data_IF_603396014880
#
_entry.id   IF_603396014880
#
_cell.length_a   1.000
_cell.length_b   1.000
_cell.length_c   1.000
_cell.angle_alpha   90.00
_cell.angle_beta   90.00
_cell.angle_gamma   90.00
#
_symmetry.space_group_name_H-M   'P 1'
#
loop_
_entity.id
_entity.type
_entity.pdbx_description
1 polymer ?
#
# COMPACT_ATOMS: atom_id res chain seq x y z
N UNK A 1 1.96 -32.36 -15.40
CA UNK A 1 0.40 -31.72 -15.52
C UNK A 1 -0.24 -31.93 -14.02
N UNK A 2 -0.13 -30.06 -13.70
CA UNK A 2 0.21 -30.21 -12.16
C UNK A 2 -1.46 -29.93 -12.39
N UNK A 3 -2.48 -30.17 -11.91
CA UNK A 3 -3.96 -30.02 -11.46
C UNK A 3 -3.63 -29.51 -10.05
N UNK A 4 -3.27 -27.85 -9.84
CA UNK A 4 -3.65 -27.43 -8.46
C UNK A 4 -4.94 -26.52 -8.22
N UNK A 5 -5.76 -27.36 -7.46
CA UNK A 5 -6.85 -26.75 -7.03
C UNK A 5 -6.72 -25.46 -5.83
N UNK A 6 -7.65 -24.61 -7.01
CA UNK A 6 -7.34 -23.23 -6.25
C UNK A 6 -8.56 -23.17 -5.48
N UNK A 7 -7.82 -23.34 -4.05
CA UNK A 7 -8.75 -22.97 -2.78
C UNK A 7 -9.50 -21.92 -2.68
N UNK A 8 -10.74 -21.14 -3.29
CA UNK A 8 -11.15 -20.03 -3.40
C UNK A 8 -11.57 -20.09 -1.53
N UNK A 9 -10.52 -19.23 -1.06
CA UNK A 9 -11.05 -18.46 0.49
C UNK A 9 -12.13 -17.27 0.01
N UNK A 10 -13.53 -17.88 0.29
CA UNK A 10 -14.30 -16.44 0.27
C UNK A 10 -13.74 -15.43 1.64
N UNK A 11 -13.25 -14.95 1.94
CA UNK A 11 -13.21 -14.60 3.41
C UNK A 11 -14.54 -13.53 3.20
N UNK A 12 -15.57 -14.06 3.90
CA UNK A 12 -16.71 -13.30 3.99
C UNK A 12 -16.66 -11.96 4.98
N UNK A 13 -15.93 -10.88 4.78
CA UNK A 13 -15.56 -9.66 5.61
C UNK A 13 -17.33 -9.47 6.02
N UNK A 14 -17.21 -10.12 7.10
CA UNK A 14 -19.00 -9.93 7.78
C UNK A 14 -18.99 -8.53 8.64
N UNK A 15 -18.09 -7.71 8.15
CA UNK A 15 -18.09 -6.19 8.89
C UNK A 15 -17.40 -5.27 7.88
N UNK A 16 -18.51 -4.17 7.45
CA UNK A 16 -18.50 -3.13 6.66
C UNK A 16 -17.14 -2.30 7.59
N UNK A 17 -15.68 -2.56 6.96
CA UNK A 17 -15.16 -1.35 6.93
C UNK A 17 -15.06 -0.31 5.96
N UNK A 18 -15.11 1.15 6.53
CA UNK A 18 -14.81 2.04 5.62
C UNK A 18 -14.08 1.70 4.44
N UNK A 19 -14.57 1.76 3.17
CA UNK A 19 -13.86 1.42 1.92
C UNK A 19 -12.27 2.59 2.14
N UNK A 20 -11.18 2.15 2.37
CA UNK A 20 -9.93 2.94 1.98
C UNK A 20 -9.71 3.27 0.61
N UNK A 21 -9.03 4.16 0.08
CA UNK A 21 -8.44 4.01 -1.42
C UNK A 21 -7.57 5.09 -1.29
N UNK A 22 -6.47 5.11 -1.50
CA UNK A 22 -5.30 6.30 -2.71
C UNK A 22 -5.82 6.52 -3.65
N UNK A 23 -5.94 8.39 -3.68
CA UNK A 23 -6.45 8.92 -4.90
C UNK A 23 -5.02 9.78 -4.61
N UNK A 24 -4.76 10.13 -6.11
CA UNK A 24 -3.68 11.11 -7.35
C UNK A 24 -4.70 11.96 -7.27
N UNK A 25 -4.45 13.59 -6.57
CA UNK A 25 -5.20 14.44 -7.08
C UNK A 25 -3.63 15.60 -7.68
N UNK A 26 -4.24 16.10 -8.96
CA UNK A 26 -3.15 16.86 -9.49
C UNK A 26 -3.92 17.85 -10.12
N UNK A 27 -3.36 19.41 -10.39
CA UNK A 27 -3.47 20.37 -11.18
C UNK A 27 -3.73 19.82 -13.02
N UNK A 28 -4.35 20.10 -13.65
CA UNK A 28 -4.52 19.92 -15.04
C UNK A 28 -5.32 21.15 -15.40
N UNK A 29 -4.49 21.84 -16.31
CA UNK A 29 -4.58 23.06 -16.94
C UNK A 29 -5.11 23.94 -15.58
N UNK A 30 -6.37 24.29 -15.76
CA UNK A 30 -7.03 25.42 -14.70
C UNK A 30 -7.94 24.50 -14.08
N UNK A 31 -8.11 23.32 -14.04
CA UNK A 31 -8.99 22.46 -13.41
C UNK A 31 -8.10 21.36 -12.47
N UNK A 32 -8.48 20.70 -11.63
CA UNK A 32 -8.00 19.58 -10.62
C UNK A 32 -8.05 18.16 -11.00
N UNK A 33 -7.82 17.10 -11.33
CA UNK A 33 -8.01 16.06 -11.31
C UNK A 33 -7.80 15.35 -10.34
N UNK A 34 -8.50 14.27 -9.95
CA UNK A 34 -8.42 13.16 -9.03
C UNK A 34 -8.29 11.98 -9.87
N UNK A 35 -7.55 11.01 -9.70
CA UNK A 35 -7.25 9.80 -10.07
C UNK A 35 -6.88 8.77 -9.28
N UNK A 36 -7.99 7.21 -9.43
CA UNK A 36 -7.47 6.10 -8.61
C UNK A 36 -6.76 5.45 -9.64
N UNK A 37 -5.35 5.22 -9.22
CA UNK A 37 -4.57 4.58 -10.32
C UNK A 37 -4.99 3.02 -10.35
N UNK A 38 -4.18 2.55 -10.87
CA UNK A 38 -4.21 1.02 -10.91
C UNK A 38 -4.51 0.06 -10.33
N UNK A 39 -5.74 -0.56 -10.11
CA UNK A 39 -5.84 -1.74 -10.96
C UNK A 39 -7.68 -0.78 -11.33
N UNK A 40 -8.27 -0.09 -11.01
CA UNK A 40 -9.50 0.70 -11.05
C UNK A 40 -9.99 1.70 -12.12
N UNK A 41 -8.74 2.46 -12.44
CA UNK A 41 -8.49 3.71 -13.64
C UNK A 41 -10.31 4.55 -13.04
N UNK A 42 -10.33 4.80 -12.44
CA UNK A 42 -11.37 5.95 -11.90
C UNK A 42 -10.76 7.47 -12.34
N UNK A 43 -11.32 8.73 -12.52
CA UNK A 43 -11.22 9.85 -12.86
C UNK A 43 -12.08 10.50 -12.62
N UNK A 44 -12.01 11.98 -11.98
CA UNK A 44 -12.93 12.87 -12.03
C UNK A 44 -11.90 14.38 -12.01
N UNK A 45 -12.22 15.21 -12.38
CA UNK A 45 -12.06 16.64 -12.65
C UNK A 45 -13.40 17.75 -11.54
N UNK A 46 -12.44 18.83 -11.01
CA UNK A 46 -13.39 19.86 -10.77
C UNK A 46 -12.59 21.01 -10.85
N UNK A 47 -13.14 22.19 -10.56
CA UNK A 47 -12.51 23.86 -10.29
C UNK A 47 -11.77 23.73 -9.16
N UNK A 48 -11.84 22.66 -8.38
CA UNK A 48 -11.34 22.78 -6.91
C UNK A 48 -10.86 21.17 -6.84
N UNK A 49 -9.79 20.91 -5.90
CA UNK A 49 -9.70 19.42 -5.38
C UNK A 49 -10.93 18.87 -4.90
N UNK A 50 -11.36 20.10 -3.80
CA UNK A 50 -12.20 19.04 -3.00
C UNK A 50 -14.19 18.70 -3.79
N UNK A 51 -13.79 19.37 -5.06
CA UNK A 51 -14.81 19.10 -6.38
C UNK A 51 -14.56 17.63 -6.92
N UNK A 52 -13.50 17.68 -7.29
CA UNK A 52 -12.71 16.65 -8.08
C UNK A 52 -12.61 15.76 -7.43
N UNK A 53 -12.37 15.36 -6.05
CA UNK A 53 -12.59 14.52 -5.14
C UNK A 53 -13.69 14.32 -4.52
N UNK A 54 -14.72 15.11 -4.97
CA UNK A 54 -16.17 14.62 -4.53
C UNK A 54 -16.53 13.96 -5.62
N UNK A 55 -16.56 14.75 -6.54
CA UNK A 55 -16.73 13.82 -7.85
C UNK A 55 -16.41 11.88 -8.19
N UNK A 56 -15.45 12.44 -8.04
CA UNK A 56 -14.50 10.87 -8.08
C UNK A 56 -15.31 10.42 -6.64
N UNK A 57 -15.68 10.25 -5.80
CA UNK A 57 -16.23 9.83 -4.51
C UNK A 57 -17.96 8.81 -5.07
N UNK A 58 -18.25 9.72 -6.50
CA UNK A 58 -19.74 9.61 -6.58
C UNK A 58 -19.26 8.78 -7.10
N UNK A 59 -18.47 8.47 -8.65
CA UNK A 59 -18.46 7.83 -9.09
C UNK A 59 -18.20 6.25 -8.54
N UNK A 60 -17.31 6.28 -7.55
CA UNK A 60 -17.01 5.08 -6.77
C UNK A 60 -18.09 4.26 -5.71
N UNK A 61 -18.62 5.37 -5.09
CA UNK A 61 -19.98 4.63 -4.34
C UNK A 61 -21.04 4.05 -5.65
N UNK A 62 -21.48 4.70 -7.11
CA UNK A 62 -22.31 4.35 -7.64
C UNK A 62 -22.45 2.98 -7.99
N UNK A 63 -20.88 2.92 -8.23
CA UNK A 63 -20.54 0.97 -8.82
C UNK A 63 -20.20 0.59 -7.89
N UNK A 64 -20.02 1.02 -6.48
CA UNK A 64 -20.47 -0.07 -5.14
C UNK A 64 -21.52 -0.07 -4.99
N UNK A 65 -22.76 0.80 -5.45
CA UNK A 65 -24.32 0.49 -4.94
C UNK A 65 -24.61 -0.72 -6.16
N UNK A 66 -23.94 -0.36 -7.41
CA UNK A 66 -24.87 -1.28 -8.54
C UNK A 66 -23.82 -2.85 -8.31
N UNK A 67 -23.61 -3.05 -6.76
CA UNK A 67 -22.96 -4.34 -6.75
C UNK A 67 -21.33 -4.60 -6.96
N UNK A 68 -20.79 -3.69 -7.49
CA UNK A 68 -19.23 -4.02 -7.91
C UNK A 68 -18.74 -4.38 -6.28
N UNK A 69 -17.69 -4.94 -5.92
CA UNK A 69 -17.38 -4.95 -5.21
C UNK A 69 -15.08 -4.77 -5.38
N UNK A 70 -14.93 -4.09 -4.37
CA UNK A 70 -13.35 -4.33 -4.05
C UNK A 70 -12.91 -5.99 -3.95
N UNK A 71 -12.19 -6.50 -4.75
CA UNK A 71 -11.71 -7.83 -4.08
C UNK A 71 -9.81 -7.62 -3.98
N UNK A 72 -9.47 -7.88 -2.95
CA UNK A 72 -7.92 -8.38 -3.14
C UNK A 72 -7.67 -10.11 -3.01
N UNK A 73 -7.12 -9.81 -4.27
CA UNK A 73 -6.66 -11.36 -3.94
C UNK A 73 -4.99 -11.12 -3.67
N UNK A 74 -4.57 -12.18 -3.25
CA UNK A 74 -3.09 -12.48 -2.82
C UNK A 74 -2.83 -13.23 -3.75
N UNK A 75 -1.92 -13.71 -5.16
CA UNK A 75 -0.99 -14.17 -5.53
C UNK A 75 -0.72 -15.73 -4.54
N UNK A 76 -0.37 -17.14 -4.64
CA UNK A 76 0.21 -17.13 -3.94
C UNK A 76 1.53 -17.89 -4.00
N UNK A 77 1.81 -17.16 -5.63
CA UNK A 77 2.99 -17.67 -5.76
C UNK A 77 3.71 -16.38 -6.39
N UNK A 78 4.06 -14.75 -5.70
CA UNK A 78 4.79 -14.23 -5.72
C UNK A 78 6.28 -15.13 -5.17
N UNK A 79 6.72 -15.76 -6.36
CA UNK A 79 7.86 -16.60 -6.55
C UNK A 79 8.85 -15.91 -5.16
N UNK A 80 8.97 -16.49 -4.25
CA UNK A 80 10.13 -16.18 -2.78
C UNK A 80 11.71 -15.55 -3.16
N UNK A 81 11.42 -14.31 -3.26
CA UNK A 81 12.76 -13.36 -3.90
C UNK A 81 14.14 -14.17 -3.76
N UNK A 82 14.76 -14.32 -5.06
CA UNK A 82 15.93 -15.31 -4.77
C UNK A 82 16.50 -14.94 -3.35
N UNK A 83 16.79 -13.49 -3.08
CA UNK A 83 17.08 -13.16 -1.85
C UNK A 83 16.27 -12.97 -0.24
N UNK A 84 14.64 -13.57 -0.39
CA UNK A 84 14.72 -13.74 0.72
C UNK A 84 15.15 -14.55 1.75
N UNK A 85 15.90 -15.65 1.37
CA UNK A 85 16.50 -16.11 2.18
C UNK A 85 17.67 -15.73 2.69
N UNK A 86 18.08 -14.82 2.21
CA UNK A 86 19.03 -14.04 2.63
C UNK A 86 18.54 -12.18 3.46
N UNK A 87 17.25 -12.45 4.01
CA UNK A 87 16.64 -11.07 4.99
C UNK A 87 16.60 -11.64 5.76
N UNK A 88 17.30 -10.55 6.91
CA UNK A 88 17.35 -11.13 8.27
C UNK A 88 18.24 -11.77 8.77
N UNK A 89 19.20 -12.45 7.78
CA UNK A 89 20.17 -13.25 8.25
C UNK A 89 21.78 -12.81 8.19
N UNK A 90 21.72 -11.84 9.17
CA UNK A 90 23.28 -11.39 9.25
C UNK A 90 24.47 -12.47 10.25
N UNK A 91 24.13 -13.91 10.11
CA UNK A 91 24.59 -14.64 10.92
C UNK A 91 26.48 -14.34 9.91
N UNK A 92 26.83 -14.70 9.18
CA UNK A 92 27.74 -14.31 8.45
C UNK A 92 28.39 -13.16 7.95
N UNK A 93 27.91 -12.23 8.67
CA UNK A 93 28.31 -10.78 8.53
C UNK A 93 29.46 -10.15 9.39
N UNK A 94 30.56 -9.95 8.84
CA UNK A 94 32.19 -10.28 9.64
C UNK A 94 32.33 -9.33 10.78
N UNK A 95 31.32 -7.87 10.54
CA UNK A 95 31.37 -6.74 11.52
C UNK A 95 29.54 -6.78 12.59
N UNK A 96 29.30 -7.83 12.45
CA UNK A 96 27.93 -7.97 12.83
C UNK A 96 27.61 -7.07 14.38
N UNK A 97 28.51 -7.54 15.60
CA UNK A 97 28.40 -7.32 16.13
C UNK A 97 28.91 -5.46 16.72
N UNK A 98 29.83 -4.98 16.04
CA UNK A 98 30.51 -3.67 15.75
C UNK A 98 29.23 -3.18 14.79
N UNK A 99 28.62 -3.35 14.14
CA UNK A 99 27.68 -2.88 13.41
C UNK A 99 26.35 -3.04 14.54
N UNK A 100 26.07 -3.79 15.48
CA UNK A 100 24.80 -3.92 16.43
C UNK A 100 25.07 -2.76 17.69
N UNK A 101 26.30 -2.85 17.61
CA UNK A 101 26.79 -2.06 19.04
C UNK A 101 26.61 -0.39 18.63
N UNK A 102 27.35 -0.04 17.15
CA UNK A 102 26.75 1.35 16.63
C UNK A 102 25.40 1.38 16.44
N UNK A 103 25.11 1.08 16.44
CA UNK A 103 23.46 1.50 15.90
C UNK A 103 22.34 1.09 17.37
N UNK A 104 23.12 0.45 18.51
CA UNK A 104 22.63 1.21 19.72
C UNK A 104 23.11 2.02 20.25
N UNK A 105 24.62 2.47 20.24
CA UNK A 105 24.76 3.69 20.84
C UNK A 105 23.98 5.09 19.95
N UNK A 106 23.71 5.12 18.45
CA UNK A 106 22.71 6.08 17.60
C UNK A 106 21.38 6.00 18.36
N UNK A 107 20.65 4.92 18.69
CA UNK A 107 19.43 4.71 19.23
C UNK A 107 19.16 5.31 20.60
N UNK A 108 20.36 5.39 21.39
CA UNK A 108 20.70 5.60 22.52
C UNK A 108 20.92 7.26 22.78
N UNK A 109 21.42 7.78 21.74
CA UNK A 109 21.79 9.41 21.69
C UNK A 109 20.53 9.95 20.99
N UNK A 110 20.08 9.36 19.93
CA UNK A 110 18.84 9.63 19.68
C UNK A 110 17.72 9.65 20.25
N UNK A 111 17.53 8.87 21.66
CA UNK A 111 16.67 8.78 22.48
C UNK A 111 16.73 9.59 23.66
N UNK A 112 17.86 10.06 23.79
CA UNK A 112 18.42 11.07 24.75
C UNK A 112 18.56 12.43 24.45
N UNK A 113 17.79 12.80 23.13
CA UNK A 113 17.83 13.79 22.70
C UNK A 113 19.21 14.96 22.15
N UNK A 114 20.21 13.79 21.89
CA UNK A 114 21.73 14.75 21.58
C UNK A 114 21.52 14.65 20.32
N UNK A 115 21.10 16.34 19.68
CA UNK A 115 21.24 16.13 18.38
C UNK A 115 22.57 16.55 17.85
N UNK A 116 22.89 15.67 16.74
CA UNK A 116 24.13 16.28 16.37
C UNK A 116 24.07 17.00 14.98
N UNK A 117 23.09 18.14 14.31
CA UNK A 117 22.52 19.13 13.71
C UNK A 117 22.68 20.41 14.47
#
# INVERSE_FOLDING_TARGET
MYTGETTIGVTELRHILPTEYAALVEPENEVYRATVTAPFAFFATGDTEAEALSQLDTQIRERLQHGARIVYRRLPDATEHPLARFVGDLSDYPRRDEWEKAMQEYRNDAESGHNYL
#
